data_IF_449231695663
#
_entry.id   IF_449231695663
#
_cell.length_a   1.000
_cell.length_b   1.000
_cell.length_c   1.000
_cell.angle_alpha   90.00
_cell.angle_beta   90.00
_cell.angle_gamma   90.00
#
_symmetry.space_group_name_H-M   'P 1'
#
loop_
_entity.id
_entity.type
_entity.pdbx_description
1 polymer ?
#
# COMPACT_ATOMS: atom_id res chain seq x y z
N UNK A 1 29.66 -0.98 4.97
CA UNK A 1 28.81 -1.29 3.48
C UNK A 1 30.05 -2.37 3.10
N UNK A 2 30.54 -3.26 4.17
CA UNK A 2 31.44 -4.53 3.85
C UNK A 2 30.74 -5.87 3.42
N UNK A 3 29.66 -6.08 3.51
CA UNK A 3 28.98 -7.13 2.40
C UNK A 3 29.72 -7.61 1.26
N UNK A 4 29.06 -8.75 0.68
CA UNK A 4 29.42 -8.67 -1.05
C UNK A 4 28.41 -8.12 -1.54
N UNK A 5 27.01 -8.12 -1.28
CA UNK A 5 26.39 -7.24 -1.89
C UNK A 5 26.30 -5.71 -0.75
N UNK A 6 26.62 -4.54 -1.13
CA UNK A 6 26.41 -3.34 -0.50
C UNK A 6 25.03 -2.75 -0.99
N UNK A 7 24.59 -2.53 0.09
CA UNK A 7 22.88 -1.92 -0.42
C UNK A 7 22.86 -0.53 0.99
N UNK A 8 21.90 -0.03 0.32
CA UNK A 8 21.79 1.60 1.07
C UNK A 8 20.57 1.98 0.74
N UNK A 9 19.64 2.97 2.01
CA UNK A 9 18.40 2.91 1.73
C UNK A 9 18.54 4.80 2.14
N UNK A 10 17.70 5.51 1.81
CA UNK A 10 17.46 6.76 2.21
C UNK A 10 15.67 6.75 2.34
N UNK A 11 15.31 7.56 3.53
CA UNK A 11 14.08 8.36 3.69
C UNK A 11 14.14 9.60 3.90
N UNK A 12 12.98 10.21 2.78
CA UNK A 12 13.02 11.62 3.34
C UNK A 12 11.49 11.58 4.24
N UNK A 13 11.11 12.49 5.19
CA UNK A 13 10.21 13.14 6.08
C UNK A 13 10.10 14.22 6.37
N UNK A 14 8.51 14.61 6.54
CA UNK A 14 8.06 15.90 6.94
C UNK A 14 8.74 16.05 8.72
N UNK A 15 9.25 17.31 8.86
CA UNK A 15 9.25 17.45 10.27
C UNK A 15 8.20 18.18 10.70
N UNK A 16 6.90 16.50 11.11
CA UNK A 16 6.00 16.31 11.59
C UNK A 16 5.15 15.29 11.98
N UNK A 17 3.90 15.25 11.56
CA UNK A 17 3.16 13.89 11.95
C UNK A 17 3.24 13.51 10.46
N UNK A 18 4.35 11.74 10.17
CA UNK A 18 4.46 10.95 9.70
C UNK A 18 3.10 10.00 10.00
N UNK A 19 2.20 10.16 8.93
CA UNK A 19 1.15 8.98 9.23
C UNK A 19 1.15 7.94 8.32
N UNK A 20 2.06 7.72 7.02
CA UNK A 20 2.09 6.71 6.28
C UNK A 20 3.28 5.35 7.05
N UNK A 21 3.45 4.24 6.17
CA UNK A 21 4.63 3.41 6.42
C UNK A 21 5.81 3.98 6.54
N UNK A 22 6.86 3.59 7.59
CA UNK A 22 8.51 4.36 7.18
C UNK A 22 8.39 4.23 5.81
N UNK A 23 8.68 2.85 5.65
CA UNK A 23 8.83 2.89 3.97
C UNK A 23 8.37 3.09 3.13
N UNK A 24 7.50 4.23 3.07
CA UNK A 24 6.53 4.97 2.11
C UNK A 24 7.68 5.98 2.18
N UNK A 25 8.17 6.60 3.23
CA UNK A 25 9.34 7.64 2.77
C UNK A 25 10.91 6.89 1.89
N UNK A 26 10.76 5.93 1.75
CA UNK A 26 12.25 5.52 1.33
C UNK A 26 12.29 6.30 -0.40
N UNK A 27 13.62 7.19 0.10
CA UNK A 27 13.58 7.69 -1.86
C UNK A 27 14.99 6.89 -2.00
N UNK A 28 15.62 6.96 -3.13
CA UNK A 28 16.93 6.76 -3.56
C UNK A 28 18.07 8.25 -3.33
N UNK A 29 19.19 7.76 -2.60
CA UNK A 29 20.14 8.40 -1.90
C UNK A 29 20.04 9.64 -2.32
N UNK A 30 20.45 9.71 -3.84
CA UNK A 30 19.94 10.61 -5.00
C UNK A 30 19.60 11.57 -4.53
N UNK A 31 18.31 11.39 -4.29
CA UNK A 31 17.24 12.07 -3.55
C UNK A 31 17.25 13.09 -2.91
N UNK A 32 18.25 12.28 -2.04
CA UNK A 32 18.76 13.11 -0.37
C UNK A 32 19.96 14.54 -0.78
N UNK A 33 20.77 13.27 -1.57
CA UNK A 33 21.95 14.21 -1.92
C UNK A 33 21.85 15.90 -2.71
N UNK A 34 20.14 15.57 -3.87
CA UNK A 34 20.24 16.65 -4.37
C UNK A 34 19.47 17.67 -3.40
N UNK A 35 18.60 17.22 -2.55
CA UNK A 35 18.29 18.32 -1.67
C UNK A 35 19.24 18.92 -0.13
N UNK A 36 20.21 17.74 0.09
CA UNK A 36 21.14 18.24 1.03
C UNK A 36 22.29 18.99 0.47
N UNK A 37 22.90 18.36 -0.78
CA UNK A 37 24.27 19.21 -0.99
C UNK A 37 25.71 17.55 -0.65
N UNK A 38 25.07 16.52 -0.17
CA UNK A 38 25.78 15.93 0.26
C UNK A 38 25.95 14.63 -0.40
N UNK A 39 27.13 14.69 -1.01
CA UNK A 39 27.73 13.21 -1.43
C UNK A 39 27.89 12.11 -0.66
N UNK A 40 26.77 10.86 -0.18
CA UNK A 40 26.99 10.44 0.75
C UNK A 40 28.21 9.06 1.26
N UNK A 41 28.36 8.73 -0.35
CA UNK A 41 29.36 7.64 -0.88
C UNK A 41 30.59 7.79 -1.68
N UNK A 42 30.75 9.05 -1.56
CA UNK A 42 31.72 9.73 -1.99
C UNK A 42 33.15 8.82 -2.12
N UNK A 43 33.80 8.30 -1.09
CA UNK A 43 34.60 7.48 -1.10
C UNK A 43 34.56 5.82 -1.60
N UNK A 44 33.22 5.43 -2.48
CA UNK A 44 33.59 4.40 -2.87
C UNK A 44 33.53 4.38 -4.67
N UNK A 45 34.05 3.52 -4.98
CA UNK A 45 33.76 2.82 -6.96
C UNK A 45 32.73 4.02 -7.42
N UNK A 46 32.66 4.62 -8.61
CA UNK A 46 31.56 5.23 -9.03
C UNK A 46 30.27 4.33 -9.66
N UNK A 47 30.81 3.23 -9.89
CA UNK A 47 29.60 2.53 -10.35
C UNK A 47 29.23 1.50 -9.20
N UNK A 48 29.41 1.54 -8.10
CA UNK A 48 28.92 1.16 -6.51
C UNK A 48 28.30 2.28 -6.34
N UNK A 49 28.96 3.13 -6.20
CA UNK A 49 27.64 4.33 -5.69
C UNK A 49 26.81 4.80 -6.96
N UNK A 50 26.53 4.60 -7.95
CA UNK A 50 25.59 4.98 -9.00
C UNK A 50 24.71 4.07 -8.46
N UNK A 51 24.94 2.43 -8.65
CA UNK A 51 24.07 1.74 -8.56
C UNK A 51 23.14 1.69 -6.81
N UNK A 52 23.71 1.92 -5.46
CA UNK A 52 23.39 1.90 -4.28
C UNK A 52 22.34 2.98 -4.28
N UNK A 53 22.80 4.29 -4.64
CA UNK A 53 22.13 5.78 -4.29
C UNK A 53 21.00 5.71 -5.64
N UNK A 54 20.96 4.98 -6.56
CA UNK A 54 19.70 4.73 -7.43
C UNK A 54 18.54 4.10 -7.16
N UNK A 55 18.97 2.91 -6.15
CA UNK A 55 17.80 2.19 -5.32
C UNK A 55 16.53 2.54 -4.53
N UNK A 56 15.89 2.09 -4.95
CA UNK A 56 15.10 2.23 -3.93
C UNK A 56 14.30 0.74 -4.26
N UNK A 57 14.31 -0.30 -3.80
CA UNK A 57 13.69 -1.62 -3.47
C UNK A 57 13.71 -1.97 -1.98
N UNK A 58 12.62 -1.16 -1.07
CA UNK A 58 11.96 -1.26 0.35
C UNK A 58 12.05 -2.97 0.68
N UNK A 59 11.76 -3.51 -0.49
CA UNK A 59 11.27 -5.02 0.08
C UNK A 59 12.37 -6.13 0.59
N UNK A 60 13.56 -5.54 -0.36
CA UNK A 60 14.89 -5.89 0.39
C UNK A 60 15.14 -5.80 1.80
N UNK A 61 14.50 -4.66 2.46
CA UNK A 61 14.73 -4.71 4.02
C UNK A 61 14.10 -5.45 5.18
N UNK A 62 12.72 -6.36 4.26
CA UNK A 62 11.96 -7.07 4.85
C UNK A 62 12.57 -8.74 5.44
N UNK A 63 12.49 -9.02 6.26
CA UNK A 63 12.96 -10.31 6.60
C UNK A 63 11.51 -10.90 6.53
N UNK A 64 11.41 -12.75 6.63
CA UNK A 64 10.51 -13.24 6.96
C UNK A 64 10.21 -12.90 8.86
N UNK A 65 9.07 -12.73 8.90
CA UNK A 65 8.88 -12.71 10.21
C UNK A 65 8.49 -10.94 11.22
N UNK A 66 9.13 -9.76 9.83
CA UNK A 66 8.48 -8.82 10.41
C UNK A 66 7.30 -8.36 9.71
N UNK A 67 6.84 -7.51 11.21
CA UNK A 67 5.14 -7.31 11.20
C UNK A 67 4.65 -6.67 9.87
N UNK A 68 6.10 -6.16 9.21
CA UNK A 68 5.11 -5.15 7.81
C UNK A 68 5.72 -6.03 7.02
N UNK A 69 6.29 -7.82 6.93
CA UNK A 69 6.61 -8.67 5.64
C UNK A 69 5.05 -8.59 4.95
N UNK A 70 5.00 -8.52 3.23
CA UNK A 70 4.04 -8.73 2.93
C UNK A 70 3.13 -7.26 2.70
N UNK A 71 3.34 -6.11 2.90
CA UNK A 71 2.77 -4.82 3.23
C UNK A 71 3.44 -4.20 1.39
N UNK A 72 2.47 -3.60 0.98
CA UNK A 72 2.70 -2.96 -0.19
C UNK A 72 2.62 -1.57 -0.05
N UNK A 73 3.38 -0.57 -1.20
CA UNK A 73 3.31 1.04 -1.06
C UNK A 73 1.54 1.01 -1.79
N UNK A 74 1.24 2.41 -1.38
CA UNK A 74 0.27 2.61 -1.78
C UNK A 74 0.22 3.05 -3.35
N UNK A 75 -0.30 2.83 -4.17
CA UNK A 75 -0.01 3.41 -5.54
C UNK A 75 0.36 4.82 -5.48
N UNK A 76 1.33 5.72 -6.18
CA UNK A 76 1.99 6.89 -6.29
C UNK A 76 0.83 7.60 -7.05
N UNK A 77 0.02 8.60 -6.72
CA UNK A 77 -0.43 9.84 -7.39
C UNK A 77 0.20 10.33 -8.50
N UNK A 78 -0.24 10.65 -9.69
CA UNK A 78 -1.63 11.50 -9.87
C UNK A 78 -2.48 9.61 -10.31
N UNK A 79 -3.71 9.21 -9.96
CA UNK A 79 -4.84 8.32 -9.68
C UNK A 79 -5.29 9.14 -10.89
N UNK A 80 -6.27 8.29 -11.77
CA UNK A 80 -7.39 8.69 -12.50
C UNK A 80 -8.71 9.66 -11.87
N UNK A 81 -9.05 10.27 -12.24
CA UNK A 81 -9.96 11.19 -11.49
C UNK A 81 -11.32 10.51 -10.75
N UNK A 82 -11.01 11.05 -9.61
CA UNK A 82 -12.36 10.45 -8.64
C UNK A 82 -11.55 9.05 -8.04
N UNK A 83 -10.37 8.57 -8.33
CA UNK A 83 -9.61 7.11 -7.76
C UNK A 83 -8.42 8.19 -6.72
N UNK A 84 -8.20 7.16 -5.70
CA UNK A 84 -7.55 7.92 -4.54
C UNK A 84 -6.87 6.42 -4.20
N UNK A 85 -5.43 6.59 -3.83
CA UNK A 85 -4.93 5.46 -3.02
C UNK A 85 -5.41 5.19 -1.48
N UNK A 86 -5.01 4.19 -0.64
CA UNK A 86 -5.52 3.93 0.22
C UNK A 86 -5.16 4.66 1.63
N UNK A 87 -4.26 5.35 1.65
CA UNK A 87 -3.65 6.53 2.39
C UNK A 87 -4.14 7.62 2.01
N UNK A 88 -5.01 7.62 1.19
CA UNK A 88 -6.00 9.58 0.62
C UNK A 88 -7.52 9.07 1.34
N UNK A 89 -7.89 7.62 1.52
CA UNK A 89 -8.94 7.01 1.80
C UNK A 89 -9.96 8.37 3.06
N UNK A 90 -8.84 8.34 3.74
CA UNK A 90 -9.41 9.27 4.91
C UNK A 90 -10.24 10.52 5.03
N UNK A 91 -9.21 11.37 3.90
CA UNK A 91 -10.04 12.57 3.64
C UNK A 91 -11.08 12.86 2.33
N UNK A 92 -11.57 11.59 2.09
CA UNK A 92 -12.58 11.55 1.53
C UNK A 92 -14.23 10.24 2.44
N UNK A 93 -13.56 10.39 3.87
CA UNK A 93 -14.61 9.71 4.65
C UNK A 93 -15.83 10.17 4.91
N UNK A 94 -17.18 9.74 4.39
CA UNK A 94 -18.53 10.26 3.79
C UNK A 94 -19.04 10.72 2.40
N UNK A 95 -17.91 10.01 1.72
CA UNK A 95 -18.20 10.48 -0.46
C UNK A 95 -18.45 9.32 -0.19
N UNK A 96 -18.78 9.11 -1.46
CA UNK A 96 -18.77 8.09 -2.98
C UNK A 96 -17.43 8.39 -3.32
N UNK A 97 -16.49 7.37 -3.48
CA UNK A 97 -15.12 7.33 -4.44
C UNK A 97 -14.61 6.02 -4.59
N UNK A 98 -13.81 5.82 -5.61
CA UNK A 98 -12.77 4.48 -5.68
C UNK A 98 -11.59 4.80 -4.68
N UNK A 99 -11.28 3.81 -4.35
CA UNK A 99 -10.25 3.76 -3.58
C UNK A 99 -9.39 2.76 -4.25
N UNK A 100 -8.15 2.67 -4.59
CA UNK A 100 -7.36 2.13 -5.64
C UNK A 100 -5.73 1.11 -4.15
N UNK A 101 -5.46 0.16 -4.22
CA UNK A 101 -4.25 -0.44 -3.95
C UNK A 101 -4.28 -2.15 -3.93
N UNK A 102 -3.23 -2.57 -3.14
CA UNK A 102 -3.10 -3.90 -3.14
C UNK A 102 -3.71 -4.49 -1.79
N UNK A 103 -4.32 -6.03 -2.28
CA UNK A 103 -5.04 -6.58 -1.40
C UNK A 103 -4.04 -7.25 -0.72
N UNK A 104 -3.22 -7.27 0.64
CA UNK A 104 -2.40 -7.77 1.37
C UNK A 104 -2.79 -8.47 1.77
N UNK A 105 -3.74 -8.85 2.79
CA UNK A 105 -4.30 -10.04 3.52
C UNK A 105 -5.77 -9.95 3.39
N UNK A 106 -6.07 -11.13 3.44
CA UNK A 106 -8.03 -11.51 3.68
C UNK A 106 -8.09 -12.64 4.93
N UNK A 107 -9.27 -12.05 5.81
CA UNK A 107 -8.94 -12.56 6.51
C UNK A 107 -11.24 -12.61 7.23
N UNK A 108 -11.32 -13.88 6.71
CA UNK A 108 -12.50 -14.55 6.88
C UNK A 108 -13.05 -14.49 8.45
N UNK A 109 -14.12 -13.93 8.93
CA UNK A 109 -14.52 -14.47 10.69
C UNK A 109 -15.83 -14.55 10.46
N UNK A 110 -16.13 -16.07 11.48
CA UNK A 110 -17.08 -16.12 11.71
C UNK A 110 -18.18 -15.19 12.97
N UNK A 111 -17.38 -14.41 14.03
CA UNK A 111 -17.96 -13.44 14.54
C UNK A 111 -18.67 -12.15 13.89
N UNK A 112 -18.39 -11.62 12.78
CA UNK A 112 -18.93 -11.04 12.67
C UNK A 112 -19.36 -11.39 11.04
N UNK A 113 -19.75 -12.86 10.40
CA UNK A 113 -20.06 -13.07 9.01
C UNK A 113 -19.58 -12.17 7.94
N UNK A 114 -18.08 -11.56 8.39
CA UNK A 114 -17.96 -10.87 7.17
C UNK A 114 -16.46 -11.23 6.69
N UNK A 115 -15.90 -10.95 5.29
CA UNK A 115 -14.60 -11.29 4.71
C UNK A 115 -13.92 -9.72 4.92
N UNK A 116 -13.04 -9.75 5.64
CA UNK A 116 -12.28 -8.51 5.35
C UNK A 116 -10.82 -8.22 4.26
N UNK A 117 -10.90 -7.20 3.57
CA UNK A 117 -9.17 -7.61 2.42
C UNK A 117 -8.63 -6.20 3.02
N UNK A 118 -7.81 -6.50 3.96
CA UNK A 118 -6.86 -5.54 4.21
C UNK A 118 -6.02 -5.15 2.60
N UNK A 119 -6.04 -3.86 2.38
CA UNK A 119 -5.10 -3.15 1.48
C UNK A 119 -4.00 -2.17 1.85
N UNK A 120 -2.92 -2.05 1.11
CA UNK A 120 -1.72 -2.46 1.09
C UNK A 120 -1.16 -2.59 2.42
N UNK A 121 -1.93 -2.58 3.47
CA UNK A 121 -0.91 -3.18 4.92
C UNK A 121 -2.00 -3.90 5.40
N UNK A 122 -1.19 -4.67 6.82
CA UNK A 122 -1.89 -5.89 7.14
C UNK A 122 -2.29 -5.06 8.58
N UNK A 123 -3.27 -6.06 9.00
CA UNK A 123 -3.87 -6.08 10.20
C UNK A 123 -2.92 -5.93 11.70
N UNK A 124 -2.57 -4.88 12.24
CA UNK A 124 -3.51 -4.20 13.05
C UNK A 124 -3.04 -2.75 12.27
N UNK A 125 -2.22 -2.55 11.21
CA UNK A 125 -1.61 -1.18 10.93
C UNK A 125 -2.18 -0.38 9.58
N UNK A 126 -3.46 -1.30 8.94
CA UNK A 126 -4.39 -0.45 7.80
C UNK A 126 -4.35 0.39 7.63
N UNK A 127 -4.36 1.02 6.70
CA UNK A 127 -4.89 2.32 6.54
C UNK A 127 -6.32 2.86 5.91
N UNK A 128 -6.63 1.55 5.16
CA UNK A 128 -7.76 1.55 4.90
C UNK A 128 -8.21 0.11 4.35
N UNK A 129 -9.02 -0.73 4.53
CA UNK A 129 -9.60 -2.10 4.78
C UNK A 129 -11.20 -2.36 3.66
N UNK A 130 -11.93 -3.04 3.04
CA UNK A 130 -12.60 -3.76 2.68
C UNK A 130 -13.27 -4.50 3.15
N UNK A 131 -14.87 -4.19 3.66
CA UNK A 131 -15.54 -5.49 4.31
C UNK A 131 -16.60 -6.39 3.22
N UNK A 132 -16.64 -7.51 2.83
CA UNK A 132 -17.59 -8.33 2.30
C UNK A 132 -18.13 -9.25 3.21
N UNK A 133 -19.83 -8.49 3.54
CA UNK A 133 -20.20 -9.40 4.23
C UNK A 133 -20.70 -10.85 3.84
N UNK A 134 -20.95 -12.15 4.19
CA UNK A 134 -21.03 -13.21 3.93
C UNK A 134 -22.27 -13.29 3.18
N UNK A 135 -23.71 -12.56 3.55
CA UNK A 135 -25.02 -12.54 2.62
C UNK A 135 -24.71 -12.01 1.79
N UNK A 136 -23.50 -11.40 1.04
CA UNK A 136 -23.24 -10.70 -0.19
C UNK A 136 -22.11 -11.65 -1.38
N UNK A 137 -22.39 -13.00 -0.68
CA UNK A 137 -20.99 -14.03 -1.42
C UNK A 137 -22.03 -14.16 -2.52
N UNK A 138 -23.15 -14.48 -2.86
CA UNK A 138 -23.71 -14.88 -3.98
C UNK A 138 -23.80 -13.48 -5.22
N UNK A 139 -23.76 -12.46 -4.72
CA UNK A 139 -23.10 -11.52 -5.82
C UNK A 139 -21.92 -11.35 -6.42
N UNK A 140 -21.13 -12.19 -6.18
CA UNK A 140 -19.88 -12.57 -6.58
C UNK A 140 -19.54 -13.68 -7.68
N UNK A 141 -19.39 -13.96 -8.50
CA UNK A 141 -18.77 -14.88 -9.59
C UNK A 141 -17.55 -15.89 -8.99
N UNK A 142 -17.08 -15.34 -8.19
CA UNK A 142 -15.44 -15.84 -7.72
C UNK A 142 -15.48 -15.64 -5.96
N UNK A 143 -14.78 -16.16 -5.58
CA UNK A 143 -14.55 -16.13 -3.96
C UNK A 143 -13.68 -15.16 -3.86
N UNK A 144 -14.08 -14.42 -2.83
CA UNK A 144 -13.66 -12.85 -3.32
C UNK A 144 -11.84 -12.97 -1.99
N UNK A 145 -12.27 -14.13 -1.22
CA UNK A 145 -11.44 -14.40 -0.02
C UNK A 145 -9.83 -14.66 -1.25
N UNK A 146 -10.05 -15.95 -1.84
CA UNK A 146 -8.71 -16.61 -2.66
C UNK A 146 -8.83 -15.74 -4.14
N UNK A 147 -9.78 -15.31 -4.30
CA UNK A 147 -9.38 -14.57 -6.00
C UNK A 147 -8.70 -12.95 -5.78
N UNK A 148 -9.09 -12.21 -4.84
CA UNK A 148 -8.59 -10.81 -4.73
C UNK A 148 -7.37 -10.62 -3.92
N UNK A 149 -6.87 -11.88 -3.10
CA UNK A 149 -5.63 -12.40 -2.05
C UNK A 149 -4.21 -11.75 -3.40
N UNK A 150 -3.64 -10.71 -3.15
CA UNK A 150 -2.53 -10.46 -3.48
C UNK A 150 -2.72 -9.30 -4.90
N UNK A 151 -3.75 -9.44 -5.46
CA UNK A 151 -4.58 -8.87 -6.20
C UNK A 151 -4.31 -7.29 -6.08
N UNK A 152 -4.49 -6.27 -7.16
CA UNK A 152 -4.02 -4.70 -7.21
C UNK A 152 -5.62 -4.61 -7.79
N UNK A 153 -6.36 -3.92 -6.78
CA UNK A 153 -7.75 -3.58 -7.08
C UNK A 153 -8.18 -1.90 -6.84
N UNK A 154 -9.15 -1.74 -7.74
CA UNK A 154 -9.74 -0.59 -7.04
C UNK A 154 -11.70 -0.64 -6.45
N UNK A 155 -11.78 0.15 -5.21
CA UNK A 155 -13.23 -0.24 -4.99
C UNK A 155 -13.91 0.92 -4.70
N UNK A 156 -14.94 0.84 -5.27
CA UNK A 156 -16.27 2.07 -5.24
C UNK A 156 -17.11 1.93 -4.20
N UNK A 157 -17.21 2.83 -3.45
CA UNK A 157 -17.93 3.13 -2.45
C UNK A 157 -18.05 3.97 -1.48
N UNK A 158 -19.13 3.88 -0.68
CA UNK A 158 -19.28 4.93 0.26
C UNK A 158 -18.32 4.84 1.46
N UNK A 159 -17.01 5.40 1.69
CA UNK A 159 -16.42 5.34 2.63
C UNK A 159 -17.00 5.78 3.93
N UNK A 160 -16.95 5.02 5.04
CA UNK A 160 -17.37 4.68 6.23
C UNK A 160 -16.12 4.45 7.58
N UNK A 161 -16.35 5.00 8.48
CA UNK A 161 -14.72 4.47 9.49
C UNK A 161 -15.58 3.77 10.72
N UNK A 162 -14.67 2.78 10.83
CA UNK A 162 -15.14 1.24 11.83
C UNK A 162 -13.37 1.83 12.80
N UNK A 163 -13.48 2.17 13.97
CA UNK A 163 -12.28 1.96 15.54
C UNK A 163 -11.67 2.84 14.44
N UNK A 164 -11.99 3.82 14.02
CA UNK A 164 -10.64 4.96 13.80
C UNK A 164 -10.37 4.68 12.13
N UNK A 165 -10.48 3.32 11.69
CA UNK A 165 -10.14 3.35 10.26
C UNK A 165 -11.41 3.53 8.66
N UNK A 166 -10.53 3.81 8.27
CA UNK A 166 -11.08 4.23 6.84
C UNK A 166 -11.76 2.50 6.33
N UNK A 167 -13.16 2.56 5.48
CA UNK A 167 -13.54 2.00 4.90
C UNK A 167 -14.37 1.65 4.38
N UNK A 168 -14.64 0.57 3.26
CA UNK A 168 -15.75 0.50 2.27
C UNK A 168 -16.29 -0.55 2.24
N UNK A 169 -17.77 -1.17 2.38
CA UNK A 169 -18.60 -2.02 2.63
C UNK A 169 -18.89 -2.30 1.16
N UNK A 170 -18.60 -3.58 0.54
CA UNK A 170 -19.12 -3.85 -0.58
C UNK A 170 -20.43 -4.93 -0.59
N UNK A 171 -20.94 -4.68 -1.59
CA UNK A 171 -22.55 -5.48 -1.52
C UNK A 171 -22.31 -6.54 -3.05
N UNK A 172 -21.74 -6.23 -4.14
CA UNK A 172 -21.70 -6.59 -5.45
C UNK A 172 -20.05 -6.28 -6.18
N UNK A 173 -19.70 -8.15 -6.88
CA UNK A 173 -18.22 -7.75 -7.48
C UNK A 173 -18.30 -6.50 -8.46
N UNK A 174 -19.23 -6.14 -9.32
CA UNK A 174 -19.41 -4.83 -9.90
C UNK A 174 -18.76 -3.18 -9.04
N UNK A 175 -18.49 -3.32 -7.89
CA UNK A 175 -17.88 -2.23 -6.82
C UNK A 175 -16.55 -2.62 -6.66
N UNK A 176 -15.99 -3.71 -7.29
CA UNK A 176 -14.59 -4.07 -7.39
C UNK A 176 -13.80 -4.03 -9.15
N UNK A 177 -12.80 -3.61 -9.23
CA UNK A 177 -12.42 -3.64 -10.77
C UNK A 177 -10.71 -3.43 -10.54
N UNK A 178 -9.99 -4.69 -11.07
CA UNK A 178 -9.08 -5.09 -11.22
C UNK A 178 -8.02 -3.78 -11.82
N UNK A 179 -6.97 -3.34 -11.02
CA UNK A 179 -6.60 -2.59 -11.70
C UNK A 179 -5.75 -2.28 -12.80
N UNK A 180 -5.36 -3.19 -13.72
CA UNK A 180 -5.09 -3.90 -15.06
C UNK A 180 -6.14 -3.63 -15.98
N UNK A 181 -7.61 -3.02 -15.72
CA UNK A 181 -8.81 -2.56 -16.16
C UNK A 181 -8.61 -1.36 -16.10
N UNK A 182 -7.90 -0.61 -15.02
CA UNK A 182 -7.99 0.90 -15.07
C UNK A 182 -6.64 1.40 -16.02
N UNK A 183 -5.65 0.78 -16.02
CA UNK A 183 -4.43 1.00 -16.78
C UNK A 183 -4.70 0.85 -18.05
N UNK A 184 -6.00 0.28 -18.64
CA UNK A 184 -6.70 0.66 -20.74
C UNK A 184 -7.02 1.39 -21.03
#
# INVERSE_FOLDING_TARGET
LDGPEPKGIAFLMENGLNDHPVISYAVPIDSVERITGIDFFAAMDDAVEDRIEGQRDPKVWYHEGDPFFGEMEPIPPPLPRGMFNTVQARHHIGNVATICGTVVSTRRTAKANALYLNMDRMHPHQDFYVTVWDHNGPNFSYDPETYLQHRKVCVTGKITVYDGIPRISVNNESEIMLWEEVEH
#
